data_IF_747624139053
#
_entry.id   IF_747624139053
#
_cell.length_a   1.000
_cell.length_b   1.000
_cell.length_c   1.000
_cell.angle_alpha   90.00
_cell.angle_beta   90.00
_cell.angle_gamma   90.00
#
_symmetry.space_group_name_H-M   'P 1'
#
loop_
_entity.id
_entity.type
_entity.pdbx_description
1 polymer ?
#
# COMPACT_ATOMS: atom_id res chain seq x y z
N UNK A 1 9.37 -23.67 -22.47
CA UNK A 1 9.66 -22.44 -22.53
C UNK A 1 8.57 -22.20 -21.08
N UNK A 2 9.52 -21.31 -20.45
CA UNK A 2 8.56 -20.65 -19.15
C UNK A 2 8.06 -19.99 -19.51
N UNK A 3 6.38 -20.03 -18.97
CA UNK A 3 5.51 -19.06 -18.89
C UNK A 3 5.75 -18.23 -17.32
N UNK A 4 5.89 -16.54 -18.12
CA UNK A 4 6.43 -15.69 -17.40
C UNK A 4 4.94 -14.40 -17.38
N UNK A 5 3.67 -15.08 -16.79
CA UNK A 5 2.15 -14.29 -17.09
C UNK A 5 1.99 -13.91 -15.97
N UNK A 6 2.44 -14.30 -14.55
CA UNK A 6 2.05 -13.84 -13.26
C UNK A 6 2.49 -12.32 -12.98
N UNK A 7 3.45 -11.52 -12.75
CA UNK A 7 3.94 -10.36 -12.29
C UNK A 7 3.44 -9.30 -13.33
N UNK A 8 3.02 -9.74 -14.43
CA UNK A 8 2.95 -8.30 -15.03
C UNK A 8 1.37 -8.12 -14.80
N UNK A 9 0.58 -8.63 -15.04
CA UNK A 9 -0.83 -8.22 -14.71
C UNK A 9 -1.25 -8.49 -13.36
N UNK A 10 -0.57 -8.60 -12.53
CA UNK A 10 -0.16 -8.07 -10.94
C UNK A 10 0.28 -6.79 -10.66
N UNK A 11 1.15 -6.08 -11.09
CA UNK A 11 1.47 -4.79 -11.35
C UNK A 11 0.74 -3.90 -12.28
N UNK A 12 -0.02 -4.74 -13.24
CA UNK A 12 -1.25 -3.68 -14.09
C UNK A 12 -2.28 -3.34 -13.30
N UNK A 13 -2.83 -4.82 -12.67
CA UNK A 13 -3.74 -4.29 -11.80
C UNK A 13 -3.61 -3.61 -10.67
N UNK A 14 -2.33 -3.67 -9.72
CA UNK A 14 -2.03 -2.57 -9.21
C UNK A 14 -2.38 -1.49 -9.01
N UNK A 15 -1.37 -0.87 -10.55
CA UNK A 15 -1.32 0.31 -11.54
C UNK A 15 -2.82 1.05 -11.34
N UNK A 16 -3.78 -0.21 -11.89
CA UNK A 16 -5.24 0.28 -12.17
C UNK A 16 -5.84 0.85 -11.17
N UNK A 17 -5.61 0.36 -9.74
CA UNK A 17 -6.25 0.64 -8.55
C UNK A 17 -5.18 1.58 -7.88
N UNK A 18 -4.47 2.20 -8.66
CA UNK A 18 -3.81 3.36 -8.10
C UNK A 18 -4.05 4.89 -8.82
N UNK A 19 -4.38 4.49 -10.26
CA UNK A 19 -4.90 4.98 -11.44
C UNK A 19 -6.17 4.96 -11.64
N UNK A 20 -6.74 5.30 -11.11
CA UNK A 20 -8.59 5.17 -11.04
C UNK A 20 -9.50 5.93 -10.46
N UNK A 21 -9.71 7.07 -10.88
CA UNK A 21 -10.72 8.45 -10.49
C UNK A 21 -10.52 9.94 -10.91
N UNK A 22 -10.61 10.14 -12.32
CA UNK A 22 -10.57 11.62 -12.62
C UNK A 22 -12.03 11.39 -12.33
N UNK A 23 -12.78 12.15 -11.15
CA UNK A 23 -13.61 12.31 -10.60
C UNK A 23 -14.19 13.59 -9.90
N UNK A 24 -14.60 14.52 -10.27
CA UNK A 24 -13.92 15.87 -9.25
C UNK A 24 -16.04 15.71 -8.60
N UNK A 25 -16.08 15.77 -7.03
CA UNK A 25 -17.36 16.34 -6.50
C UNK A 25 -16.88 16.71 -5.22
N UNK A 26 -16.57 17.60 -4.93
CA UNK A 26 -17.16 18.41 -3.31
C UNK A 26 -16.39 18.35 -2.29
N UNK A 27 -15.70 18.97 -1.98
CA UNK A 27 -15.56 19.65 -0.33
C UNK A 27 -14.60 18.79 0.89
N UNK A 28 -15.74 17.99 1.06
CA UNK A 28 -15.41 16.90 2.25
C UNK A 28 -14.74 15.64 2.26
N UNK A 29 -14.32 15.04 0.57
CA UNK A 29 -13.33 14.28 0.52
C UNK A 29 -11.96 14.83 0.56
N UNK A 30 -11.48 16.20 0.57
CA UNK A 30 -10.16 16.10 0.28
C UNK A 30 -8.85 16.04 1.09
N UNK A 31 -8.72 16.00 2.48
CA UNK A 31 -8.11 15.16 3.17
C UNK A 31 -8.09 13.58 3.05
N UNK A 32 -9.49 12.70 2.90
CA UNK A 32 -9.12 11.34 2.76
C UNK A 32 -8.26 10.91 1.07
N UNK A 33 -9.24 11.74 -0.03
CA UNK A 33 -8.00 11.65 -0.57
C UNK A 33 -6.47 11.83 -0.45
N UNK A 34 -6.14 12.99 0.32
CA UNK A 34 -5.11 13.47 0.40
C UNK A 34 -4.13 11.94 1.08
N UNK A 35 -4.81 11.71 2.25
CA UNK A 35 -4.60 10.07 2.91
C UNK A 35 -3.93 8.78 2.08
N UNK A 36 -5.57 8.85 1.40
CA UNK A 36 -5.27 7.83 -0.04
C UNK A 36 -3.93 7.92 -0.73
N UNK A 37 -3.78 9.20 -1.56
CA UNK A 37 -2.83 9.48 -2.38
C UNK A 37 -1.09 9.36 -1.48
N UNK A 38 -1.21 9.71 -0.86
CA UNK A 38 0.17 9.50 0.46
C UNK A 38 0.26 8.03 0.88
N UNK A 39 -0.79 7.33 1.23
CA UNK A 39 -0.69 5.81 1.68
C UNK A 39 -0.40 4.93 0.56
N UNK A 40 -1.18 5.34 -0.55
CA UNK A 40 -1.25 4.64 -2.29
C UNK A 40 0.09 4.82 -2.62
N UNK A 41 0.92 5.65 -2.94
CA UNK A 41 2.28 5.92 -3.19
C UNK A 41 3.28 5.46 -2.28
N UNK A 42 3.26 5.12 -1.14
CA UNK A 42 4.30 4.42 -0.06
C UNK A 42 3.63 2.97 -0.16
N UNK A 43 2.62 2.49 0.30
CA UNK A 43 2.01 1.03 0.21
C UNK A 43 2.56 0.68 -1.04
N UNK A 44 2.10 1.40 -2.25
CA UNK A 44 2.58 0.74 -2.96
C UNK A 44 3.75 -0.11 -3.52
N UNK A 45 4.85 1.33 -3.06
CA UNK A 45 6.16 0.85 -3.19
C UNK A 45 6.77 -0.12 -2.29
N UNK A 46 6.00 -0.66 -1.45
CA UNK A 46 6.67 -1.54 -0.23
C UNK A 46 5.64 -2.74 -0.61
N UNK A 47 4.66 -2.28 -1.23
CA UNK A 47 3.94 -4.34 -2.19
C UNK A 47 4.84 -4.49 -3.56
N UNK A 48 5.36 -3.57 -4.03
CA UNK A 48 6.17 -3.58 -5.51
C UNK A 48 7.57 -4.14 -4.35
N UNK A 49 8.11 -4.09 -3.76
CA UNK A 49 9.46 -4.95 -2.93
C UNK A 49 8.86 -6.00 -2.64
N UNK A 50 8.16 -6.51 -1.65
CA UNK A 50 7.43 -7.79 -1.49
C UNK A 50 7.15 -8.59 -2.43
N UNK A 51 6.56 -8.06 -3.99
CA UNK A 51 6.53 -9.17 -4.71
C UNK A 51 7.78 -9.19 -5.39
N UNK A 52 8.50 -7.97 -5.44
CA UNK A 52 10.03 -8.30 -6.26
C UNK A 52 10.82 -9.68 -5.15
N UNK A 53 10.88 -9.31 -3.92
CA UNK A 53 11.35 -10.11 -2.69
C UNK A 53 10.86 -11.99 -2.86
N UNK A 54 9.82 -11.99 -2.57
CA UNK A 54 8.80 -12.76 -2.93
C UNK A 54 9.48 -14.07 -4.67
N UNK A 55 9.44 -13.38 -5.45
CA UNK A 55 9.97 -13.83 -6.47
C UNK A 55 11.58 -14.20 -6.43
N UNK A 56 12.13 -13.69 -5.79
CA UNK A 56 13.44 -13.70 -5.40
C UNK A 56 13.89 -15.26 -4.62
N UNK A 57 12.76 -15.21 -3.52
CA UNK A 57 13.03 -16.14 -2.36
C UNK A 57 12.77 -17.51 -3.13
N UNK A 58 12.19 -17.97 -4.68
CA UNK A 58 12.56 -18.97 -5.12
C UNK A 58 13.69 -19.18 -6.08
N UNK A 59 14.58 -18.10 -5.68
CA UNK A 59 15.95 -18.41 -6.65
C UNK A 59 16.83 -19.35 -6.04
N UNK A 60 17.49 -20.09 -6.88
CA UNK A 60 18.78 -20.67 -6.94
C UNK A 60 19.62 -20.04 -5.91
N UNK A 61 19.67 -19.82 -6.03
CA UNK A 61 20.71 -18.41 -5.30
C UNK A 61 20.40 -18.05 -3.81
N UNK A 62 20.98 -19.39 -2.93
CA UNK A 62 20.40 -19.26 -1.38
C UNK A 62 21.15 -18.16 -1.09
N UNK A 63 22.22 -17.43 -0.79
CA UNK A 63 22.25 -15.54 -0.76
C UNK A 63 21.16 -14.72 -1.12
N UNK A 64 20.95 -15.06 -2.32
CA UNK A 64 19.88 -14.21 -2.60
C UNK A 64 18.41 -14.14 -1.97
N UNK A 65 17.95 -15.43 -1.94
CA UNK A 65 16.88 -16.39 -1.66
C UNK A 65 16.65 -16.03 0.49
N UNK A 66 17.87 -16.19 0.99
CA UNK A 66 17.97 -15.77 1.89
C UNK A 66 17.90 -14.18 2.78
N UNK A 67 18.47 -13.34 1.50
CA UNK A 67 18.44 -11.65 1.77
C UNK A 67 17.17 -11.65 1.56
N UNK A 68 16.27 -11.91 0.86
CA UNK A 68 14.87 -11.63 -0.04
C UNK A 68 14.07 -11.73 1.06
N UNK A 69 14.16 -13.43 1.75
CA UNK A 69 13.31 -13.60 2.60
C UNK A 69 13.65 -12.80 3.91
N UNK A 70 14.56 -12.57 3.96
CA UNK A 70 14.34 -11.46 5.85
C UNK A 70 13.74 -9.81 5.28
N UNK A 71 13.95 -9.52 4.05
CA UNK A 71 13.53 -8.65 3.29
C UNK A 71 11.84 -8.45 3.43
N UNK A 72 11.43 -9.47 2.65
CA UNK A 72 9.81 -9.86 2.71
C UNK A 72 9.26 -9.56 4.03
N UNK A 73 9.91 -10.41 4.99
CA UNK A 73 9.86 -10.14 6.53
C UNK A 73 9.69 -9.00 7.51
N UNK A 74 10.31 -7.73 6.71
CA UNK A 74 10.91 -7.03 7.58
C UNK A 74 9.59 -6.02 6.42
N UNK A 75 8.98 -5.75 5.54
CA UNK A 75 8.68 -5.35 4.87
C UNK A 75 6.86 -5.40 4.63
N UNK A 76 6.55 -6.68 5.10
CA UNK A 76 5.42 -7.10 5.82
C UNK A 76 4.61 -6.55 7.44
N UNK A 77 6.11 -6.36 7.98
CA UNK A 77 6.17 -5.91 9.45
C UNK A 77 5.83 -3.91 9.17
N UNK A 78 6.34 -3.45 8.28
CA UNK A 78 6.13 -2.22 8.08
C UNK A 78 4.77 -2.15 7.26
N UNK A 79 4.37 -3.09 6.47
CA UNK A 79 3.06 -2.87 5.90
C UNK A 79 1.82 -3.03 6.98
N UNK A 80 2.13 -3.51 8.01
CA UNK A 80 1.32 -4.04 9.04
C UNK A 80 1.30 -2.78 9.94
N UNK A 81 2.41 -1.89 10.06
CA UNK A 81 2.55 -0.73 11.04
C UNK A 81 1.90 0.25 10.00
N UNK A 82 1.67 0.47 9.15
CA UNK A 82 1.08 1.66 8.24
C UNK A 82 -0.18 1.53 8.14
N UNK A 83 -0.42 0.29 7.74
CA UNK A 83 -2.07 -0.35 7.96
C UNK A 83 -3.03 0.37 9.44
N UNK A 84 -2.25 -0.22 10.85
CA UNK A 84 -2.85 0.10 11.87
C UNK A 84 -2.24 1.44 12.35
N UNK A 85 -1.42 2.49 12.06
CA UNK A 85 -1.46 3.96 12.11
C UNK A 85 -2.29 4.70 11.33
N UNK A 86 -2.60 4.46 9.79
CA UNK A 86 -3.65 4.64 9.27
C UNK A 86 -5.14 4.44 9.62
N UNK A 87 -5.27 3.17 10.28
CA UNK A 87 -6.53 3.23 11.23
C UNK A 87 -6.61 3.85 12.42
N UNK A 88 -5.55 4.61 13.06
CA UNK A 88 -5.56 5.38 14.18
C UNK A 88 -5.94 6.50 13.33
N UNK A 89 -5.15 6.93 12.51
CA UNK A 89 -5.15 8.24 12.23
C UNK A 89 -6.83 8.51 11.07
N UNK A 90 -7.06 7.85 10.38
CA UNK A 90 -8.98 7.68 10.42
C UNK A 90 -9.51 7.75 11.48
N UNK A 91 -9.73 6.82 12.08
CA UNK A 91 -10.61 7.14 13.97
C UNK A 91 -10.22 8.59 14.63
N UNK A 92 -9.02 9.01 14.68
CA UNK A 92 -8.41 10.34 15.00
C UNK A 92 -9.23 11.40 14.55
N UNK A 93 -9.16 11.37 13.02
CA UNK A 93 -10.12 12.90 12.47
C UNK A 93 -11.34 12.64 12.29
N UNK A 94 -12.29 11.37 12.17
CA UNK A 94 -12.84 11.24 12.05
C UNK A 94 -13.71 11.03 13.44
N UNK A 95 -13.03 10.97 14.57
CA UNK A 95 -13.35 11.45 16.10
C UNK A 95 -13.60 13.16 16.40
N UNK A 96 -12.22 13.68 15.38
CA UNK A 96 -12.19 15.42 15.60
C UNK A 96 -13.03 16.03 15.05
N UNK A 97 -13.79 15.29 13.74
CA UNK A 97 -14.82 15.83 12.98
C UNK A 97 -16.06 15.93 13.49
N UNK A 98 -16.10 14.91 14.11
CA UNK A 98 -17.59 14.26 15.19
C UNK A 98 -17.67 16.04 16.41
N UNK A 99 -16.52 15.72 17.14
CA UNK A 99 -16.37 16.70 17.78
C UNK A 99 -16.33 18.36 17.55
N UNK A 100 -16.23 18.90 16.65
CA UNK A 100 -15.96 20.24 15.80
C UNK A 100 -17.56 20.30 15.09
N UNK A 101 -18.32 19.06 14.75
CA UNK A 101 -19.39 18.87 14.21
C UNK A 101 -20.92 19.35 15.76
N UNK A 102 -20.22 18.87 16.91
CA UNK A 102 -20.87 18.96 18.26
C UNK A 102 -21.04 20.49 18.57
N UNK A 103 -20.28 20.91 18.29
CA UNK A 103 -19.27 22.68 18.54
C UNK A 103 -20.56 23.76 17.39
N UNK A 104 -21.15 23.31 16.37
CA UNK A 104 -21.82 24.27 15.71
C UNK A 104 -23.27 23.86 15.88
#
# INVERSE_FOLDING_TARGET
MSNNIGSSELIASLSKITMGGDGASNGETSWLHAIAKALGDKVGELAESMVKNADKVGSKNEKEATSASAQLTADSQLFSMYMNALSTVLKSIGEGNVAMARKQ
#
